data_IF_885050050841
#
_entry.id   IF_885050050841
#
_cell.length_a   1.000
_cell.length_b   1.000
_cell.length_c   1.000
_cell.angle_alpha   90.00
_cell.angle_beta   90.00
_cell.angle_gamma   90.00
#
_symmetry.space_group_name_H-M   'P 1'
#
loop_
_entity.id
_entity.type
_entity.pdbx_description
1 polymer ?
#
# COMPACT_ATOMS: atom_id res chain seq x y z
N UNK A 1 -43.97 17.86 -30.11
CA UNK A 1 -42.62 18.27 -30.31
C UNK A 1 -41.53 17.62 -30.46
N UNK A 2 -40.95 16.54 -31.06
CA UNK A 2 -39.89 16.28 -30.84
C UNK A 2 -38.92 16.70 -31.14
N UNK A 3 -37.60 16.28 -30.74
CA UNK A 3 -36.13 16.83 -31.20
C UNK A 3 -35.11 15.15 -30.39
N UNK A 4 -34.84 13.94 -31.40
CA UNK A 4 -33.98 12.77 -30.61
C UNK A 4 -32.73 13.69 -31.30
N UNK A 5 -31.84 13.82 -29.93
CA UNK A 5 -30.31 14.05 -31.00
C UNK A 5 -29.54 12.70 -30.73
N UNK A 6 -29.11 12.52 -32.29
CA UNK A 6 -28.52 11.12 -32.23
C UNK A 6 -27.02 10.72 -31.57
N UNK A 7 -26.59 9.56 -31.11
CA UNK A 7 -25.44 9.36 -31.05
C UNK A 7 -24.62 9.55 -32.49
N UNK A 8 -23.37 10.10 -32.33
CA UNK A 8 -21.96 10.30 -33.14
C UNK A 8 -21.34 8.80 -32.72
N UNK A 9 -20.62 8.47 -34.12
CA UNK A 9 -19.97 7.29 -34.46
C UNK A 9 -18.52 7.66 -34.07
N UNK A 10 -17.59 6.96 -33.18
CA UNK A 10 -16.24 7.15 -32.85
C UNK A 10 -15.25 6.11 -34.25
N UNK A 11 -14.35 6.90 -34.28
CA UNK A 11 -13.13 6.89 -35.62
C UNK A 11 -13.11 5.20 -34.96
N UNK A 12 -12.82 4.31 -35.95
CA UNK A 12 -11.77 2.95 -35.42
C UNK A 12 -10.59 3.44 -36.42
N UNK A 13 -9.26 3.47 -36.00
CA UNK A 13 -8.39 3.17 -36.38
C UNK A 13 -7.10 2.00 -35.82
N UNK A 14 -6.61 1.05 -36.17
CA UNK A 14 -6.11 0.72 -36.90
C UNK A 14 -4.66 0.07 -37.10
N UNK A 15 -4.28 -1.01 -37.09
CA UNK A 15 -3.14 -1.61 -37.19
C UNK A 15 -1.95 -1.24 -37.02
N UNK A 16 -1.11 -2.05 -36.33
CA UNK A 16 0.75 -2.15 -36.09
C UNK A 16 1.25 -2.94 -35.09
N UNK A 17 1.87 -4.32 -35.70
CA UNK A 17 2.78 -4.77 -35.76
C UNK A 17 3.68 -5.59 -34.66
N UNK A 18 3.72 -6.65 -34.59
CA UNK A 18 4.75 -7.52 -33.76
C UNK A 18 6.08 -6.84 -32.59
N UNK A 19 6.30 -6.78 -32.17
CA UNK A 19 7.91 -7.09 -31.49
C UNK A 19 7.91 -8.17 -30.46
N UNK A 20 8.98 -9.33 -30.94
CA UNK A 20 9.58 -10.42 -30.56
C UNK A 20 10.69 -10.09 -29.81
N UNK A 21 10.96 -10.58 -28.36
CA UNK A 21 11.75 -10.71 -27.08
C UNK A 21 12.30 -11.99 -26.63
N UNK A 22 13.08 -12.40 -27.24
CA UNK A 22 14.02 -13.48 -26.44
C UNK A 22 14.38 -13.19 -25.18
N UNK A 23 14.07 -14.36 -24.29
CA UNK A 23 14.21 -14.74 -22.64
C UNK A 23 15.65 -15.83 -22.70
N UNK A 24 16.48 -14.94 -22.66
CA UNK A 24 17.66 -16.06 -21.82
C UNK A 24 17.78 -16.06 -20.45
N UNK A 25 16.98 -16.84 -19.53
CA UNK A 25 17.77 -17.17 -18.05
C UNK A 25 19.01 -17.78 -17.72
N UNK A 26 19.66 -17.03 -17.75
CA UNK A 26 20.91 -17.85 -16.63
C UNK A 26 20.55 -17.54 -15.61
N UNK A 27 20.66 -18.23 -14.96
CA UNK A 27 20.74 -18.54 -13.11
C UNK A 27 21.13 -19.69 -12.55
N UNK A 28 22.38 -19.60 -12.05
CA UNK A 28 23.10 -20.49 -11.63
C UNK A 28 23.71 -20.67 -9.67
N UNK A 29 22.58 -21.50 -9.13
CA UNK A 29 22.54 -21.20 -7.67
C UNK A 29 23.91 -21.39 -7.02
N UNK A 30 23.13 -21.22 -5.47
CA UNK A 30 24.47 -20.60 -4.65
C UNK A 30 24.72 -22.06 -4.10
N UNK A 31 25.27 -21.72 -3.17
CA UNK A 31 26.32 -23.03 -1.91
C UNK A 31 26.85 -22.06 -1.15
N UNK A 32 26.86 -21.69 0.11
CA UNK A 32 27.85 -21.46 0.94
C UNK A 32 27.51 -22.75 2.41
N UNK A 33 28.75 -23.51 2.59
CA UNK A 33 28.82 -24.20 3.75
C UNK A 33 29.31 -23.50 4.96
N UNK A 34 28.53 -23.42 5.66
CA UNK A 34 29.13 -23.17 7.19
C UNK A 34 28.69 -24.50 8.01
N UNK A 35 29.12 -25.41 8.64
CA UNK A 35 30.60 -24.84 9.61
C UNK A 35 30.17 -25.20 10.91
N UNK A 36 30.33 -26.70 11.38
CA UNK A 36 29.96 -27.19 12.69
C UNK A 36 31.45 -26.14 13.69
N UNK A 37 31.21 -25.56 14.59
CA UNK A 37 31.85 -25.44 16.16
C UNK A 37 31.24 -25.54 17.06
N UNK A 38 31.56 -26.98 17.66
CA UNK A 38 30.99 -27.03 19.46
C UNK A 38 31.77 -26.34 20.02
N UNK A 39 31.06 -25.52 20.84
CA UNK A 39 31.81 -25.28 22.39
C UNK A 39 30.93 -25.04 23.81
N UNK A 40 30.86 -26.20 24.61
CA UNK A 40 30.46 -26.11 25.86
C UNK A 40 30.93 -25.13 26.81
N UNK A 41 30.49 -24.31 27.31
CA UNK A 41 30.62 -23.60 28.07
C UNK A 41 29.38 -23.56 29.47
N UNK A 42 29.64 -24.22 30.38
CA UNK A 42 29.00 -24.35 31.52
C UNK A 42 29.25 -23.11 32.52
N UNK A 43 28.06 -22.08 32.95
CA UNK A 43 28.29 -20.85 33.80
C UNK A 43 26.85 -20.50 34.19
N UNK A 44 27.05 -21.27 35.38
CA UNK A 44 25.32 -21.07 36.15
C UNK A 44 25.76 -19.48 37.29
N UNK A 45 24.95 -18.89 36.54
CA UNK A 45 24.82 -17.28 37.15
C UNK A 45 23.58 -17.31 37.54
N UNK A 46 22.81 -17.39 38.65
CA UNK A 46 21.46 -16.88 39.13
C UNK A 46 20.88 -15.88 38.88
N UNK A 47 19.63 -15.26 38.01
CA UNK A 47 19.09 -14.50 37.95
C UNK A 47 18.93 -13.82 39.62
N UNK A 48 19.76 -12.87 39.56
CA UNK A 48 19.60 -12.10 40.95
C UNK A 48 17.91 -11.18 40.11
N UNK A 49 17.21 -11.01 41.17
CA UNK A 49 15.51 -10.43 41.50
C UNK A 49 15.95 -9.42 40.88
N UNK A 50 15.69 -8.45 39.39
CA UNK A 50 15.76 -7.39 39.02
C UNK A 50 14.84 -6.67 39.31
N UNK A 51 14.38 -6.27 40.30
CA UNK A 51 13.34 -4.94 40.47
C UNK A 51 12.69 -4.67 40.07
N UNK A 52 11.56 -4.38 39.60
CA UNK A 52 10.57 -3.89 38.69
C UNK A 52 11.14 -2.60 38.44
N UNK A 53 12.11 -2.54 37.12
CA UNK A 53 12.47 -1.22 36.17
C UNK A 53 11.11 -0.12 36.27
N UNK A 54 11.86 1.31 35.96
CA UNK A 54 10.67 2.14 35.53
C UNK A 54 9.62 1.67 34.01
N UNK A 55 8.62 1.12 34.42
CA UNK A 55 7.51 1.05 33.36
C UNK A 55 7.58 2.03 31.99
N UNK A 56 8.36 1.94 30.88
CA UNK A 56 8.34 2.46 30.47
C UNK A 56 7.17 2.24 29.21
N UNK A 57 6.29 3.25 28.93
CA UNK A 57 5.22 3.44 28.81
C UNK A 57 5.34 2.69 27.31
N UNK A 58 3.96 1.59 26.90
CA UNK A 58 4.43 0.87 26.02
C UNK A 58 3.59 1.54 24.66
N UNK A 59 4.28 1.35 23.22
CA UNK A 59 3.15 2.78 22.37
C UNK A 59 2.43 2.51 21.87
N UNK A 60 1.38 3.23 22.12
CA UNK A 60 0.03 3.11 21.79
C UNK A 60 -0.30 2.88 20.29
N UNK A 61 -1.25 2.61 20.17
CA UNK A 61 -2.03 1.86 19.05
C UNK A 61 -2.43 3.33 17.99
N UNK A 62 -1.78 3.05 16.51
CA UNK A 62 -2.80 4.34 16.06
C UNK A 62 -3.93 4.18 15.95
N UNK A 63 -5.06 5.54 15.81
CA UNK A 63 -6.06 5.69 15.63
C UNK A 63 -6.96 4.71 14.63
N UNK A 64 -8.02 4.77 14.31
CA UNK A 64 -8.59 4.13 13.16
C UNK A 64 -8.41 5.32 11.75
N UNK A 65 -8.41 6.47 12.05
CA UNK A 65 -8.58 7.17 11.53
C UNK A 65 -7.02 7.87 10.91
N UNK A 66 -6.02 7.41 11.79
CA UNK A 66 -4.54 7.58 11.45
C UNK A 66 -4.02 6.63 10.27
N UNK A 67 -4.65 5.39 10.83
CA UNK A 67 -4.18 4.05 9.85
C UNK A 67 -4.69 4.20 9.08
N UNK A 68 -5.67 4.30 8.92
CA UNK A 68 -6.42 4.09 7.51
C UNK A 68 -5.45 5.44 6.28
N UNK A 69 -5.36 6.82 7.18
CA UNK A 69 -5.12 7.75 6.16
C UNK A 69 -3.68 7.30 5.75
N UNK A 70 -2.63 6.95 6.85
CA UNK A 70 -1.38 6.11 6.44
C UNK A 70 -1.08 5.30 5.63
N UNK A 71 -2.33 4.64 5.56
CA UNK A 71 -2.50 3.21 4.49
C UNK A 71 -2.70 3.67 2.68
N UNK A 72 -3.81 4.69 3.19
CA UNK A 72 -4.43 4.82 1.70
C UNK A 72 -3.17 5.91 1.36
N UNK A 73 -2.54 7.17 1.82
CA UNK A 73 -1.58 7.44 1.17
C UNK A 73 -0.18 6.96 0.61
N UNK A 74 0.00 5.90 1.34
CA UNK A 74 1.24 4.96 1.02
C UNK A 74 1.14 4.45 -0.37
N UNK A 75 -0.15 3.40 -0.14
CA UNK A 75 -0.53 3.03 -1.85
C UNK A 75 -0.56 3.78 -2.85
N UNK A 76 -1.52 4.86 -2.29
CA UNK A 76 -1.62 5.74 -3.73
C UNK A 76 -0.23 6.63 -4.25
N UNK A 77 0.42 6.61 -3.50
CA UNK A 77 1.92 7.69 -3.55
C UNK A 77 2.80 6.22 -4.24
N UNK A 78 3.00 4.99 -4.20
CA UNK A 78 3.32 3.51 -4.86
C UNK A 78 2.67 3.51 -6.40
N UNK A 79 1.37 3.41 -6.19
CA UNK A 79 0.71 3.27 -7.10
C UNK A 79 1.14 5.11 -8.70
N UNK A 80 0.82 5.89 -8.04
CA UNK A 80 1.32 7.35 -8.71
C UNK A 80 2.83 7.33 -9.34
N UNK A 81 3.89 6.58 -8.32
CA UNK A 81 5.40 6.30 -8.38
C UNK A 81 5.28 5.31 -9.72
N UNK A 82 4.40 4.54 -9.91
CA UNK A 82 4.49 3.29 -10.88
C UNK A 82 5.33 2.40 -10.13
N UNK A 83 6.01 2.16 -8.74
CA UNK A 83 6.75 1.37 -8.42
C UNK A 83 6.59 -0.52 -8.71
N UNK A 84 7.64 -1.51 -8.46
CA UNK A 84 7.05 -2.41 -8.52
C UNK A 84 5.69 -2.91 -7.57
N UNK A 85 5.58 -2.10 -6.85
CA UNK A 85 3.82 -2.77 -5.84
C UNK A 85 2.96 -1.68 -6.54
N UNK A 86 2.96 -1.24 -7.65
CA UNK A 86 1.96 -0.47 -8.43
C UNK A 86 1.01 -1.58 -9.19
N UNK A 87 -0.50 -1.48 -8.90
CA UNK A 87 -0.98 -3.01 -9.41
C UNK A 87 -1.04 -3.52 -8.55
N UNK A 88 -0.82 -3.61 -7.41
CA UNK A 88 -0.85 -4.71 -6.00
C UNK A 88 -3.12 -4.88 -5.99
N UNK A 89 -3.69 -6.04 -5.71
CA UNK A 89 -4.78 -5.84 -5.13
C UNK A 89 -5.09 -5.22 -4.06
N UNK A 90 -6.06 -5.15 -3.46
CA UNK A 90 -6.18 -4.44 -2.47
C UNK A 90 -6.64 -5.30 -1.17
N UNK A 91 -6.34 -6.50 -1.54
CA UNK A 91 -6.22 -7.38 -0.40
C UNK A 91 -4.85 -7.56 0.02
N UNK A 92 -3.59 -7.86 -0.82
CA UNK A 92 -2.34 -7.63 -0.52
C UNK A 92 -1.77 -6.50 -0.04
N UNK A 93 -2.40 -5.29 -0.25
CA UNK A 93 -2.44 -4.01 0.06
C UNK A 93 -2.82 -4.14 1.55
N UNK A 94 -3.32 -4.74 1.86
CA UNK A 94 -3.79 -4.98 3.36
C UNK A 94 -5.23 -3.67 3.90
N UNK A 95 -6.18 -3.56 2.78
CA UNK A 95 -7.12 -2.48 2.95
C UNK A 95 -8.71 -3.60 3.29
N UNK A 96 -8.93 -2.42 3.72
CA UNK A 96 -10.63 -2.66 4.16
C UNK A 96 -11.37 -2.88 2.69
N UNK A 97 -12.39 -2.79 2.57
CA UNK A 97 -13.12 -2.53 1.34
C UNK A 97 -13.52 -1.34 1.28
N UNK A 98 -14.11 -0.54 2.48
CA UNK A 98 -14.43 0.42 2.47
C UNK A 98 -13.24 1.86 2.20
N UNK A 99 -12.18 1.33 2.95
CA UNK A 99 -10.87 1.87 2.69
C UNK A 99 -10.33 1.98 0.74
N UNK A 100 -10.51 0.72 0.23
CA UNK A 100 -10.38 0.40 -1.03
C UNK A 100 -10.85 1.32 -2.02
N UNK A 101 -12.76 1.71 -1.32
CA UNK A 101 -13.29 2.93 -2.10
C UNK A 101 -12.39 3.98 -2.36
N UNK A 102 -11.91 4.84 -1.06
CA UNK A 102 -11.24 5.61 -1.14
C UNK A 102 -10.11 5.86 -1.55
N UNK A 103 -9.68 4.81 -1.62
CA UNK A 103 -7.89 5.03 -2.03
C UNK A 103 -8.60 4.90 -3.75
N UNK A 104 -9.10 4.17 -4.46
CA UNK A 104 -9.43 4.24 -5.50
C UNK A 104 -9.81 5.61 -6.24
N UNK A 105 -10.77 6.50 -5.52
CA UNK A 105 -11.08 7.69 -5.73
C UNK A 105 -9.74 8.62 -6.02
N UNK A 106 -9.22 8.03 -4.81
CA UNK A 106 -7.67 9.37 -4.37
C UNK A 106 -6.62 9.05 -5.68
N UNK A 107 -6.73 7.85 -5.83
CA UNK A 107 -5.49 7.51 -7.05
C UNK A 107 -6.41 8.30 -8.45
N UNK A 108 -7.34 7.79 -8.56
CA UNK A 108 -7.67 8.76 -9.62
C UNK A 108 -8.00 9.89 -9.81
N UNK A 109 -8.23 10.57 -8.93
CA UNK A 109 -8.03 12.41 -8.31
C UNK A 109 -6.58 12.78 -9.00
N UNK A 110 -5.54 11.97 -7.80
CA UNK A 110 -4.24 12.09 -7.69
C UNK A 110 -3.48 11.58 -9.93
N UNK A 111 -4.01 11.23 -10.38
CA UNK A 111 -3.05 11.05 -11.63
C UNK A 111 -3.84 12.16 -12.40
N UNK A 112 -5.25 12.18 -12.10
CA UNK A 112 -5.88 14.26 -13.05
C UNK A 112 -4.81 14.78 -12.46
N UNK A 113 -4.91 15.43 -11.23
CA UNK A 113 -3.74 16.18 -10.59
C UNK A 113 -2.18 16.04 -11.30
N UNK A 114 -1.75 14.99 -11.12
CA UNK A 114 -0.17 14.99 -11.77
C UNK A 114 -0.32 15.14 -13.14
N UNK A 115 -1.08 14.69 -14.16
CA UNK A 115 -1.33 15.07 -15.39
C UNK A 115 -1.78 16.68 -15.52
N UNK A 116 -2.13 17.55 -14.70
CA UNK A 116 -2.86 19.14 -14.80
C UNK A 116 -1.27 20.12 -13.76
N UNK A 117 -0.75 19.31 -12.91
CA UNK A 117 0.23 19.77 -11.87
C UNK A 117 1.14 19.38 -11.39
N UNK A 118 1.96 18.03 -12.25
CA UNK A 118 2.60 17.55 -11.85
C UNK A 118 2.72 16.57 -10.43
N UNK A 119 3.47 15.82 -10.29
CA UNK A 119 3.87 14.38 -9.16
C UNK A 119 3.77 15.46 -7.96
N UNK A 120 4.64 16.40 -7.54
CA UNK A 120 4.60 16.86 -5.66
C UNK A 120 3.04 17.54 -5.37
N UNK A 121 2.15 18.00 -6.65
CA UNK A 121 0.58 18.51 -6.82
C UNK A 121 -0.17 17.49 -6.08
N UNK A 122 0.49 16.43 -7.15
CA UNK A 122 -1.10 15.17 -6.99
C UNK A 122 -0.27 14.41 -5.50
N UNK A 123 0.71 14.52 -4.93
CA UNK A 123 0.96 13.88 -3.47
C UNK A 123 0.50 14.81 -2.54
N UNK A 124 0.53 15.85 -2.80
CA UNK A 124 0.02 17.17 -1.82
C UNK A 124 -1.62 16.78 -1.66
N UNK A 125 -2.53 16.27 -3.07
CA UNK A 125 -3.76 16.43 -3.11
C UNK A 125 -3.80 14.77 -1.89
N UNK A 126 -2.95 13.62 -2.37
CA UNK A 126 -3.97 12.27 -1.58
C UNK A 126 -3.45 12.75 -0.16
N UNK A 127 -2.37 13.04 0.25
CA UNK A 127 -2.64 13.25 1.79
C UNK A 127 -3.83 14.09 2.34
N UNK A 128 -4.04 15.29 1.34
CA UNK A 128 -5.08 15.89 1.94
C UNK A 128 -6.40 14.94 1.57
N UNK A 129 -6.79 14.23 0.56
CA UNK A 129 -7.86 13.82 0.40
C UNK A 129 -7.87 12.30 1.94
N UNK A 130 -6.93 11.79 1.52
CA UNK A 130 -6.79 10.71 2.41
C UNK A 130 -7.04 11.05 4.12
N UNK A 131 -6.60 12.22 4.82
CA UNK A 131 -6.75 12.79 5.69
C UNK A 131 -8.65 12.87 5.95
N UNK A 132 -8.70 14.16 5.00
CA UNK A 132 -10.20 14.43 4.98
C UNK A 132 -11.32 13.44 4.57
N UNK A 133 -11.06 12.67 3.96
CA UNK A 133 -12.09 11.25 3.62
C UNK A 133 -12.08 10.06 4.75
N UNK A 134 -10.78 9.55 5.10
CA UNK A 134 -10.46 8.55 6.64
C UNK A 134 -11.67 9.25 7.68
N UNK A 135 -11.10 10.93 7.76
CA UNK A 135 -11.64 11.46 9.14
C UNK A 135 -13.34 10.98 8.58
N UNK A 136 -14.17 11.31 7.97
CA UNK A 136 -15.32 11.85 7.12
C UNK A 136 -16.20 9.75 7.01
N UNK A 137 -14.86 8.97 7.43
CA UNK A 137 -15.55 7.66 7.21
C UNK A 137 -14.98 6.71 8.55
N UNK A 138 -14.62 7.49 9.49
CA UNK A 138 -14.15 7.06 10.72
C UNK A 138 -13.05 6.30 10.87
N UNK A 139 -12.33 6.42 9.74
CA UNK A 139 -11.24 5.36 9.43
C UNK A 139 -11.30 4.18 8.84
N UNK A 140 -12.58 4.11 8.44
CA UNK A 140 -13.16 3.13 6.82
C UNK A 140 -13.08 1.91 7.35
N UNK A 141 -13.39 1.52 9.21
CA UNK A 141 -12.82 0.09 9.59
C UNK A 141 -14.13 -0.57 8.75
N UNK A 142 -15.55 -0.41 8.34
CA UNK A 142 -16.26 -1.67 7.72
C UNK A 142 -16.06 -2.25 6.92
N UNK A 143 -16.58 -3.39 6.62
CA UNK A 143 -16.08 -4.63 5.88
C UNK A 143 -15.05 -4.92 5.90
N UNK A 144 -14.51 -5.82 7.12
CA UNK A 144 -13.10 -6.93 6.72
C UNK A 144 -14.00 -8.18 7.27
N UNK A 145 -13.85 -9.45 6.39
CA UNK A 145 -13.40 -10.59 7.08
C UNK A 145 -12.39 -10.79 7.80
N UNK A 146 -11.88 -9.66 7.97
CA UNK A 146 -10.00 -9.93 8.89
C UNK A 146 -9.52 -8.77 9.48
N UNK A 147 -10.10 -7.51 10.15
CA UNK A 147 -9.90 -6.39 10.78
C UNK A 147 -9.89 -6.99 12.14
N UNK A 148 -8.63 -7.04 12.67
CA UNK A 148 -8.92 -6.85 14.31
C UNK A 148 -8.76 -6.15 15.07
N UNK A 149 -8.88 -5.17 15.91
CA UNK A 149 -8.96 -4.01 16.09
C UNK A 149 -7.03 -4.34 17.01
N UNK A 150 -6.14 -3.03 16.87
CA UNK A 150 -5.09 -3.42 17.48
C UNK A 150 -5.06 -2.75 19.05
N UNK A 151 -4.17 -4.60 19.86
CA UNK A 151 -4.27 -5.03 21.39
C UNK A 151 -3.08 -3.74 21.50
#
# INVERSE_FOLDING_TARGET
>A
MGASTRAGPWPATACGCALVLAVTLTGCGGSGSGGSDDSRGSGGSSPSASGPGPNSPAPQAPSPVRLCTDLISYWAEQDLAGSRWAGLDWEQKGLSNQQYEIYDDIVHAARAERRRHGTPAANALIKRLAERRCAAANGATHSSENWRPPT
#
